data_IF_833448262505
#
_entry.id   IF_833448262505
#
_cell.length_a   1.000
_cell.length_b   1.000
_cell.length_c   1.000
_cell.angle_alpha   90.00
_cell.angle_beta   90.00
_cell.angle_gamma   90.00
#
_symmetry.space_group_name_H-M   'P 1'
#
loop_
_entity.id
_entity.type
_entity.pdbx_description
1 polymer ?
#
# COMPACT_ATOMS: atom_id res chain seq x y z
N UNK A 1 62.57 -22.26 32.12
CA UNK A 1 62.85 -21.03 32.49
C UNK A 1 61.94 -19.79 31.64
N UNK A 2 60.71 -19.71 31.41
CA UNK A 2 59.61 -18.92 30.55
C UNK A 2 58.46 -18.33 31.06
N UNK A 3 58.34 -18.93 32.12
CA UNK A 3 56.68 -18.30 33.14
C UNK A 3 57.32 -17.16 34.48
N UNK A 4 58.43 -16.90 34.30
CA UNK A 4 58.82 -15.74 35.57
C UNK A 4 58.49 -14.43 34.97
N UNK A 5 59.29 -13.74 33.44
CA UNK A 5 59.39 -12.43 32.83
C UNK A 5 57.68 -12.19 32.80
N UNK A 6 56.98 -12.97 32.27
CA UNK A 6 55.21 -12.31 31.95
C UNK A 6 54.86 -11.76 33.20
N UNK A 7 54.71 -11.84 34.27
CA UNK A 7 54.49 -11.07 35.82
C UNK A 7 55.07 -9.83 36.31
N UNK A 8 55.80 -9.93 35.73
CA UNK A 8 57.18 -8.59 35.86
C UNK A 8 56.29 -7.17 34.89
N UNK A 9 56.39 -7.91 33.39
CA UNK A 9 56.04 -7.25 32.11
C UNK A 9 54.73 -6.45 32.85
N UNK A 10 53.89 -7.80 33.09
CA UNK A 10 52.11 -7.03 33.57
C UNK A 10 52.10 -6.11 34.23
N UNK A 11 52.95 -6.16 35.16
CA UNK A 11 52.93 -5.49 36.45
C UNK A 11 52.94 -3.70 36.57
N UNK A 12 54.44 -3.73 35.07
CA UNK A 12 54.58 -2.40 34.50
C UNK A 12 53.73 -1.82 33.92
N UNK A 13 52.93 -2.54 32.43
CA UNK A 13 52.33 -2.78 31.83
C UNK A 13 50.68 -2.54 32.02
N UNK A 14 50.10 -1.35 33.41
CA UNK A 14 48.90 -1.26 33.37
C UNK A 14 48.28 -0.29 32.58
N UNK A 15 47.48 -0.16 31.30
CA UNK A 15 47.32 1.24 31.17
C UNK A 15 46.40 1.88 32.21
N UNK A 16 46.42 3.21 32.59
CA UNK A 16 45.67 4.53 33.43
C UNK A 16 44.16 4.15 32.96
N UNK A 17 43.03 3.67 32.58
CA UNK A 17 42.15 3.84 32.63
C UNK A 17 41.10 4.81 32.75
N UNK A 18 41.60 5.68 32.46
CA UNK A 18 40.22 7.28 32.49
C UNK A 18 39.12 6.93 32.13
N UNK A 19 38.22 6.56 33.60
CA UNK A 19 37.16 6.31 33.48
C UNK A 19 36.11 7.78 33.06
N UNK A 20 35.87 8.19 31.90
CA UNK A 20 35.19 9.06 31.33
C UNK A 20 33.27 9.13 31.66
N UNK A 21 33.13 10.26 32.82
CA UNK A 21 31.97 9.81 33.27
C UNK A 21 31.04 10.10 32.36
N UNK A 22 31.36 11.27 31.58
CA UNK A 22 29.87 11.95 30.52
C UNK A 22 30.90 11.97 29.11
N UNK A 23 30.74 10.85 28.31
CA UNK A 23 31.13 11.50 26.39
C UNK A 23 29.59 11.87 25.97
N UNK A 24 30.34 12.62 25.38
CA UNK A 24 29.47 13.64 24.17
C UNK A 24 28.39 12.49 23.11
N UNK A 25 27.75 12.79 22.88
CA UNK A 25 26.70 11.80 21.98
C UNK A 25 27.31 11.55 20.83
N UNK A 26 28.05 11.67 20.31
CA UNK A 26 29.03 11.34 18.93
C UNK A 26 29.95 10.51 19.29
N UNK A 27 30.08 10.13 20.77
CA UNK A 27 31.44 9.12 21.11
C UNK A 27 30.87 8.34 22.32
N UNK A 28 29.52 8.06 22.22
CA UNK A 28 28.92 7.12 22.64
C UNK A 28 28.82 5.84 21.28
N UNK A 29 29.86 4.94 22.64
CA UNK A 29 29.83 3.76 21.63
C UNK A 29 28.27 2.90 21.57
N UNK A 30 27.84 2.10 20.37
CA UNK A 30 26.54 1.78 20.36
C UNK A 30 26.38 0.45 20.79
N UNK A 31 26.15 0.19 22.47
CA UNK A 31 26.19 -1.07 23.32
C UNK A 31 24.50 -1.81 22.61
N UNK A 32 24.97 -3.01 21.98
CA UNK A 32 23.95 -3.86 21.13
C UNK A 32 23.48 -4.48 22.75
N UNK A 33 22.40 -3.81 23.06
CA UNK A 33 21.06 -4.42 24.05
C UNK A 33 20.63 -5.78 23.80
N UNK A 34 21.12 -6.70 24.71
CA UNK A 34 19.91 -8.29 24.35
C UNK A 34 20.79 -9.04 23.34
N UNK A 35 21.79 -9.00 23.14
CA UNK A 35 22.53 -10.15 22.53
C UNK A 35 22.93 -11.17 23.37
N UNK A 36 21.99 -12.00 22.19
CA UNK A 36 22.07 -13.46 22.40
C UNK A 36 20.23 -13.58 23.14
N UNK A 37 19.82 -12.57 22.87
CA UNK A 37 18.01 -12.69 22.94
C UNK A 37 17.47 -13.16 21.98
N UNK A 38 16.87 -14.51 21.86
CA UNK A 38 15.82 -14.88 20.63
C UNK A 38 14.39 -13.95 21.14
N UNK A 39 13.82 -13.21 20.11
CA UNK A 39 12.66 -12.89 20.33
C UNK A 39 11.64 -13.80 19.59
N UNK A 40 10.69 -14.45 20.77
CA UNK A 40 9.48 -14.92 20.59
C UNK A 40 8.30 -14.91 20.03
N UNK A 41 8.58 -13.58 19.99
CA UNK A 41 7.20 -12.46 19.16
C UNK A 41 7.21 -12.30 17.91
N UNK A 42 6.51 -12.19 17.04
CA UNK A 42 6.53 -12.02 15.73
C UNK A 42 6.73 -10.52 15.77
N UNK A 43 7.40 -10.67 14.89
CA UNK A 43 8.05 -8.82 14.37
C UNK A 43 7.59 -8.73 13.09
N UNK A 44 7.19 -8.88 11.94
CA UNK A 44 6.58 -8.81 11.11
C UNK A 44 6.16 -7.62 10.27
N UNK A 45 6.33 -7.47 9.44
CA UNK A 45 5.43 -6.33 8.67
C UNK A 45 4.10 -6.06 8.61
N UNK A 46 3.53 -5.14 7.79
CA UNK A 46 1.58 -5.21 7.78
C UNK A 46 1.09 -6.63 6.82
N UNK A 47 2.07 -7.39 6.16
CA UNK A 47 1.77 -8.61 5.95
C UNK A 47 1.28 -9.87 6.61
N UNK A 48 0.29 -10.75 5.95
CA UNK A 48 -0.38 -11.83 6.71
C UNK A 48 1.00 -12.55 7.35
N UNK A 49 0.67 -13.24 8.41
CA UNK A 49 1.54 -13.60 9.08
C UNK A 49 1.62 -14.99 8.92
N UNK A 50 0.47 -15.82 8.32
CA UNK A 50 0.76 -17.18 6.82
C UNK A 50 1.06 -16.79 5.76
N UNK A 51 2.21 -17.28 5.39
CA UNK A 51 2.96 -17.27 3.72
C UNK A 51 1.63 -17.72 2.80
N UNK A 52 0.20 -17.61 2.54
CA UNK A 52 -0.61 -17.28 1.63
C UNK A 52 -0.22 -16.95 0.26
N UNK A 53 -0.69 -17.51 -0.68
CA UNK A 53 -0.60 -16.96 -2.42
C UNK A 53 -0.90 -15.84 -2.21
N UNK A 54 0.33 -14.69 -3.13
CA UNK A 54 0.19 -13.37 -3.36
C UNK A 54 -1.10 -13.43 -4.29
N UNK A 55 -1.96 -12.40 -4.05
CA UNK A 55 -2.75 -12.53 -5.43
C UNK A 55 -1.98 -12.05 -6.34
N UNK A 56 -2.63 -12.23 -7.92
CA UNK A 56 -1.71 -11.88 -8.97
C UNK A 56 -2.20 -10.69 -8.90
N UNK A 57 -1.22 -9.50 -9.28
CA UNK A 57 -1.63 -7.83 -9.94
C UNK A 57 -2.52 -8.77 -11.14
N UNK A 58 -3.57 -7.31 -10.89
CA UNK A 58 -3.90 -7.39 -12.80
C UNK A 58 -3.14 -6.87 -13.39
N UNK A 59 -3.64 -7.40 -14.85
CA UNK A 59 -2.90 -6.52 -16.04
C UNK A 59 -3.35 -5.49 -16.21
N UNK A 60 -2.16 -4.23 -16.59
CA UNK A 60 -2.73 -3.07 -16.67
C UNK A 60 -3.65 -3.12 -17.98
N UNK A 61 -4.88 -2.61 -17.98
CA UNK A 61 -5.29 -2.42 -19.37
C UNK A 61 -5.54 -0.71 -19.76
N UNK A 62 -4.98 -0.24 -20.78
CA UNK A 62 -5.02 1.31 -21.31
C UNK A 62 -6.61 1.27 -21.44
N UNK A 63 -7.04 2.09 -20.80
CA UNK A 63 -8.23 2.66 -21.48
C UNK A 63 -8.44 3.71 -22.08
N UNK A 64 -9.20 3.74 -23.49
CA UNK A 64 -9.69 4.58 -24.44
C UNK A 64 -10.53 5.55 -23.95
N UNK A 65 -10.65 6.71 -23.90
CA UNK A 65 -11.78 7.37 -23.52
C UNK A 65 -12.43 8.09 -24.84
N UNK A 66 -11.70 8.09 -25.85
CA UNK A 66 -12.38 8.24 -27.33
C UNK A 66 -12.65 7.42 -28.15
N UNK A 67 -13.15 6.30 -27.53
CA UNK A 67 -13.88 5.59 -28.26
C UNK A 67 -15.18 5.90 -29.03
N UNK A 68 -15.89 5.57 -30.09
CA UNK A 68 -16.99 6.13 -30.78
C UNK A 68 -18.06 6.12 -29.57
N UNK A 69 -18.30 5.26 -29.04
CA UNK A 69 -19.37 5.25 -27.88
C UNK A 69 -19.58 6.01 -27.16
N UNK A 70 -17.92 6.27 -26.19
CA UNK A 70 -17.77 7.42 -25.04
C UNK A 70 -17.84 8.60 -25.48
N UNK A 71 -17.56 9.11 -26.85
CA UNK A 71 -17.53 10.23 -27.39
C UNK A 71 -18.54 10.89 -27.89
N UNK A 72 -19.58 9.61 -28.13
CA UNK A 72 -21.38 10.04 -28.89
C UNK A 72 -22.36 10.13 -27.68
N UNK A 73 -21.53 9.65 -26.23
CA UNK A 73 -22.15 9.99 -25.27
C UNK A 73 -23.56 10.40 -24.80
N UNK A 74 -24.75 10.74 -24.59
CA UNK A 74 -25.19 11.97 -24.09
C UNK A 74 -25.74 12.47 -25.47
N UNK A 75 -25.41 12.34 -27.05
CA UNK A 75 -25.23 13.59 -27.86
C UNK A 75 -26.93 13.86 -28.20
N UNK A 76 -27.94 13.32 -27.99
CA UNK A 76 -29.35 13.12 -28.18
C UNK A 76 -30.24 13.36 -27.00
N UNK A 77 -29.52 13.19 -25.87
CA UNK A 77 -30.48 13.53 -24.58
C UNK A 77 -31.55 14.48 -24.60
N UNK A 78 -31.87 15.49 -25.09
CA UNK A 78 -32.08 16.55 -25.31
C UNK A 78 -32.95 16.77 -26.33
N UNK A 79 -33.52 15.97 -27.33
CA UNK A 79 -33.89 15.98 -28.84
C UNK A 79 -35.30 16.06 -29.00
N UNK A 80 -35.99 16.11 -27.50
CA UNK A 80 -37.31 16.85 -27.17
C UNK A 80 -37.42 17.84 -27.13
N UNK A 81 -36.80 18.97 -26.62
CA UNK A 81 -36.49 20.29 -26.31
C UNK A 81 -35.71 20.94 -27.21
N UNK A 82 -34.70 20.46 -27.92
CA UNK A 82 -33.68 21.50 -28.64
C UNK A 82 -34.53 20.66 -30.37
N UNK A 83 -35.18 19.76 -30.55
CA UNK A 83 -35.53 19.45 -31.50
C UNK A 83 -37.13 19.71 -32.29
N UNK A 84 -37.52 18.81 -33.26
CA UNK A 84 -39.16 18.97 -33.41
C UNK A 84 -39.92 19.32 -32.26
N UNK A 85 -39.66 18.26 -30.86
CA UNK A 85 -40.70 17.91 -29.74
C UNK A 85 -40.96 16.24 -30.17
N UNK A 86 -41.38 16.32 -31.50
CA UNK A 86 -42.22 14.84 -31.88
C UNK A 86 -42.10 13.72 -31.52
N UNK A 87 -40.48 13.90 -30.77
CA UNK A 87 -39.23 12.23 -30.19
C UNK A 87 -39.20 12.57 -28.63
N UNK A 88 -39.76 11.94 -27.73
CA UNK A 88 -39.34 12.03 -26.37
C UNK A 88 -38.48 10.84 -26.25
N UNK A 89 -36.96 11.11 -25.40
CA UNK A 89 -35.98 10.71 -24.87
C UNK A 89 -35.76 9.44 -24.54
N UNK A 90 -37.40 8.45 -23.99
CA UNK A 90 -37.18 7.45 -23.64
C UNK A 90 -37.36 6.57 -24.78
N UNK A 91 -38.43 7.20 -26.12
CA UNK A 91 -38.21 6.24 -27.00
C UNK A 91 -37.29 6.06 -28.03
N UNK A 92 -35.76 6.76 -27.61
CA UNK A 92 -34.40 6.30 -28.17
C UNK A 92 -33.77 4.96 -27.56
N UNK A 93 -34.17 4.45 -26.42
CA UNK A 93 -33.88 3.63 -25.59
C UNK A 93 -33.88 1.97 -26.35
N UNK A 94 -33.27 2.25 -26.93
CA UNK A 94 -33.83 0.62 -27.87
C UNK A 94 -32.68 -0.45 -27.50
N UNK A 95 -31.85 -0.27 -26.46
CA UNK A 95 -31.35 -1.30 -25.95
C UNK A 95 -31.88 -1.75 -24.36
N UNK A 96 -32.79 -1.08 -24.14
CA UNK A 96 -32.92 -1.33 -22.76
C UNK A 96 -35.02 -1.83 -23.08
N UNK A 97 -35.47 -3.03 -22.50
CA UNK A 97 -36.41 -4.17 -22.80
C UNK A 97 -37.59 -3.01 -22.66
N UNK A 98 -38.59 -3.77 -23.22
CA UNK A 98 -39.69 -2.12 -23.41
C UNK A 98 -41.08 -2.00 -22.38
N UNK A 99 -40.78 -2.87 -21.22
CA UNK A 99 -41.39 -2.69 -19.99
C UNK A 99 -40.57 -2.19 -19.18
N UNK A 100 -39.39 -1.96 -19.45
CA UNK A 100 -38.48 -1.14 -17.96
C UNK A 100 -38.34 0.64 -18.49
N UNK A 101 -38.31 0.85 -19.70
CA UNK A 101 -38.62 2.28 -20.60
C UNK A 101 -39.15 3.31 -20.06
N UNK A 102 -38.83 4.54 -19.30
CA UNK A 102 -39.25 5.04 -18.54
C UNK A 102 -39.48 4.47 -17.06
N UNK A 103 -39.67 3.79 -16.77
CA UNK A 103 -40.43 3.03 -15.14
C UNK A 103 -39.59 3.50 -14.43
N UNK A 104 -39.75 3.81 -13.19
CA UNK A 104 -39.10 4.11 -11.67
C UNK A 104 -39.83 3.73 -11.40
N UNK A 105 -39.50 2.56 -10.44
CA UNK A 105 -39.91 1.73 -9.00
C UNK A 105 -39.24 0.52 -8.35
N UNK A 106 -39.55 -0.20 -7.50
CA UNK A 106 -39.11 -1.33 -7.14
C UNK A 106 -38.99 -2.67 -8.10
N UNK A 107 -38.48 -3.65 -7.50
CA UNK A 107 -38.85 -5.14 -8.26
C UNK A 107 -40.30 -5.52 -8.30
N UNK A 108 -41.57 -5.28 -7.32
CA UNK A 108 -42.71 -5.28 -7.39
C UNK A 108 -43.70 -4.67 -8.11
N UNK A 109 -43.05 -3.53 -8.60
CA UNK A 109 -43.80 -2.41 -9.25
C UNK A 109 -43.49 -1.98 -11.06
N UNK A 110 -42.66 -2.67 -10.92
CA UNK A 110 -42.03 -2.59 -12.86
C UNK A 110 -42.34 -3.95 -13.46
#
# INVERSE_FOLDING_TARGET
MAWLGSTVLNFFWKPSVNIVRTRYHSEKQRVIKRFGYEEKLWNGGLLPRTLGKPLPMPEYRPANPWTERKALFGQNDYIDILGSGDLHPVKTLYTVPSWIRGVKGNEFQV
#
